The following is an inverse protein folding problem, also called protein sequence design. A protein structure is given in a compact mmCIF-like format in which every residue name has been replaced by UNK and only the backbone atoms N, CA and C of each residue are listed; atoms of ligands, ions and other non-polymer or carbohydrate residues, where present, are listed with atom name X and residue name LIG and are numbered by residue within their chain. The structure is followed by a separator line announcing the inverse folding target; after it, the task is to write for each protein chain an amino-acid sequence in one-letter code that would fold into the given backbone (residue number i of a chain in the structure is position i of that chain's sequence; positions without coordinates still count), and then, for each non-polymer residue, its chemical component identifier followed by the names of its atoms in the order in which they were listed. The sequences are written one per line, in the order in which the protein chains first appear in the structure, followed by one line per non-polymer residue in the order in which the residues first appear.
data_IF_880877626492
#
_entry.id   IF_880877626492
#
_cell.length_a   1.000
_cell.length_b   1.000
_cell.length_c   1.000
_cell.angle_alpha   90.00
_cell.angle_beta   90.00
_cell.angle_gamma   90.00
#
_symmetry.space_group_name_H-M   'P 1'
#
loop_
_entity.id
_entity.type
_entity.pdbx_description
1 polymer ?
#
# COMPACT_ATOMS: atom_id res chain seq x y z
N UNK A 1 -56.98 17.34 -24.56
CA UNK A 1 -55.39 17.37 -24.71
C UNK A 1 -55.08 16.71 -23.48
N UNK A 2 -54.48 15.58 -23.91
CA UNK A 2 -53.34 15.02 -22.18
C UNK A 2 -51.70 15.90 -22.25
N UNK A 3 -52.06 16.23 -20.49
CA UNK A 3 -50.84 16.95 -20.14
C UNK A 3 -49.69 15.78 -20.00
N UNK A 4 -48.65 15.93 -20.90
CA UNK A 4 -47.55 14.74 -20.49
C UNK A 4 -46.70 15.52 -19.81
N UNK A 5 -46.88 14.29 -19.15
CA UNK A 5 -45.83 14.31 -17.25
C UNK A 5 -44.68 14.04 -18.02
N UNK A 6 -43.43 15.16 -18.44
CA UNK A 6 -42.32 14.92 -18.01
C UNK A 6 -41.39 14.72 -16.79
N UNK A 7 -41.94 13.36 -16.55
CA UNK A 7 -41.23 12.73 -15.28
C UNK A 7 -39.69 12.60 -15.85
N UNK A 8 -38.74 13.81 -16.28
CA UNK A 8 -37.29 13.71 -16.04
C UNK A 8 -36.32 14.33 -15.13
N UNK A 9 -36.20 13.45 -14.06
CA UNK A 9 -35.32 13.76 -12.72
C UNK A 9 -34.97 13.28 -12.30
N UNK A 10 -35.24 11.77 -12.08
CA UNK A 10 -34.97 10.87 -10.81
C UNK A 10 -34.03 9.69 -11.28
N UNK A 11 -33.46 10.17 -12.34
CA UNK A 11 -31.79 8.74 -12.57
C UNK A 11 -30.67 9.59 -13.14
N UNK A 12 -30.37 10.39 -12.63
CA UNK A 12 -28.83 11.05 -12.05
C UNK A 12 -28.76 11.37 -10.77
N UNK A 13 -29.43 11.03 -9.93
CA UNK A 13 -29.21 10.46 -8.28
C UNK A 13 -29.01 9.60 -7.80
N UNK A 14 -29.37 8.62 -8.36
CA UNK A 14 -29.17 7.34 -8.30
C UNK A 14 -27.90 6.80 -8.32
N UNK A 15 -27.05 7.12 -9.89
CA UNK A 15 -26.45 6.79 -10.61
C UNK A 15 -25.31 6.90 -9.80
N UNK A 16 -25.19 8.56 -9.17
CA UNK A 16 -24.59 9.27 -8.11
C UNK A 16 -24.26 8.74 -6.74
N UNK A 17 -24.89 8.16 -6.30
CA UNK A 17 -25.00 7.58 -4.87
C UNK A 17 -24.17 6.13 -5.26
N UNK A 18 -24.72 5.79 -6.30
CA UNK A 18 -23.61 4.42 -6.40
C UNK A 18 -22.29 4.77 -6.32
N UNK A 19 -21.97 5.22 -7.50
CA UNK A 19 -20.52 6.02 -7.26
C UNK A 19 -19.91 5.96 -5.96
N UNK A 20 -20.18 6.83 -5.36
CA UNK A 20 -20.13 7.36 -3.93
C UNK A 20 -19.70 5.80 -3.12
N UNK A 21 -20.71 4.97 -3.11
CA UNK A 21 -20.48 3.90 -2.55
C UNK A 21 -19.86 2.86 -3.15
N UNK A 22 -19.23 2.88 -4.36
CA UNK A 22 -18.09 2.40 -4.35
C UNK A 22 -16.80 2.97 -4.22
N UNK A 23 -16.57 4.57 -4.38
CA UNK A 23 -15.57 5.18 -4.00
C UNK A 23 -15.18 4.85 -2.60
N UNK A 24 -16.11 4.53 -1.94
CA UNK A 24 -16.10 4.63 -0.48
C UNK A 24 -15.26 2.78 -0.37
N UNK A 25 -15.79 1.73 -0.95
CA UNK A 25 -15.31 0.60 -0.93
C UNK A 25 -14.00 0.49 -0.96
N UNK A 26 -13.66 1.21 -1.98
CA UNK A 26 -12.69 0.51 -2.95
C UNK A 26 -11.19 1.95 -1.69
N UNK A 27 -11.39 2.97 -1.02
CA UNK A 27 -10.86 3.74 -0.29
C UNK A 27 -10.51 2.78 1.09
N UNK A 28 -12.02 2.25 1.48
CA UNK A 28 -11.57 1.00 2.72
C UNK A 28 -10.64 -0.07 2.12
N UNK A 29 -10.87 -0.21 0.92
CA UNK A 29 -9.77 -1.99 0.63
C UNK A 29 -8.47 -1.00 0.38
N UNK A 30 -8.36 -0.02 0.09
CA UNK A 30 -7.18 0.10 0.00
C UNK A 30 -6.36 0.52 1.43
N UNK A 31 -6.91 0.99 2.72
CA UNK A 31 -6.67 1.57 3.68
C UNK A 31 -6.47 0.27 4.82
N UNK A 32 -7.22 -1.25 4.42
CA UNK A 32 -6.82 -2.39 4.48
C UNK A 32 -5.64 -2.74 4.22
N UNK A 33 -5.23 -2.96 3.21
CA UNK A 33 -3.93 -3.31 2.47
C UNK A 33 -3.24 -2.51 2.85
N UNK A 34 -3.00 -1.19 3.01
CA UNK A 34 -1.96 -0.55 3.86
C UNK A 34 -1.72 -1.02 4.97
N UNK A 35 -2.88 -1.02 5.44
CA UNK A 35 -2.65 -1.56 7.36
C UNK A 35 -1.58 -2.71 7.11
N UNK A 36 -2.51 -3.82 6.71
CA UNK A 36 -1.65 -4.99 6.47
C UNK A 36 -0.15 -5.07 5.91
N UNK A 37 0.54 -4.24 4.86
CA UNK A 37 1.47 -3.62 4.56
C UNK A 37 1.89 -3.65 5.77
N UNK A 38 2.07 -2.46 6.94
CA UNK A 38 2.42 -2.15 7.47
C UNK A 38 3.10 -2.57 8.86
N UNK A 39 1.94 -3.74 8.77
CA UNK A 39 2.01 -4.69 10.06
C UNK A 39 3.18 -6.09 9.34
N UNK A 40 3.14 -6.11 8.18
CA UNK A 40 4.23 -6.74 7.87
C UNK A 40 5.89 -6.30 7.43
N UNK A 41 5.88 -4.92 7.31
CA UNK A 41 6.78 -4.40 6.99
C UNK A 41 7.95 -4.14 8.25
N UNK A 42 7.02 -4.34 9.38
CA UNK A 42 7.64 -4.09 10.89
C UNK A 42 8.15 -5.19 10.96
N UNK A 43 8.23 -6.16 10.30
CA UNK A 43 8.32 -7.54 10.78
C UNK A 43 9.99 -7.95 9.80
N UNK A 44 10.31 -6.84 9.32
CA UNK A 44 11.41 -6.74 7.69
C UNK A 44 12.84 -6.19 8.51
N UNK A 45 13.63 -6.99 8.67
CA UNK A 45 15.05 -7.53 9.54
C UNK A 45 15.24 -7.51 11.05
N UNK A 46 13.53 -8.69 11.19
CA UNK A 46 13.85 -9.19 12.67
C UNK A 46 13.97 -10.52 12.45
N UNK A 47 13.47 -11.20 13.76
CA UNK A 47 13.84 -12.57 13.67
C UNK A 47 12.55 -13.54 13.06
N UNK A 48 11.46 -12.79 12.25
CA UNK A 48 10.38 -13.42 11.47
C UNK A 48 10.42 -12.67 10.12
N UNK A 49 11.65 -12.23 9.93
CA UNK A 49 11.96 -11.66 8.41
C UNK A 49 12.22 -13.42 7.64
N UNK A 50 11.80 -13.14 6.34
CA UNK A 50 11.80 -14.61 5.88
C UNK A 50 10.99 -14.19 4.32
N UNK A 51 11.65 -15.47 3.39
CA UNK A 51 11.61 -15.49 1.76
C UNK A 51 9.49 -15.47 1.64
N UNK A 52 8.97 -15.92 2.96
CA UNK A 52 7.69 -15.64 2.80
C UNK A 52 6.66 -14.89 3.04
N UNK A 53 7.40 -13.69 3.81
CA UNK A 53 7.42 -12.88 4.47
C UNK A 53 6.99 -11.26 3.35
N UNK A 54 8.39 -11.57 2.72
CA UNK A 54 8.75 -11.01 1.48
C UNK A 54 7.84 -10.72 0.20
N UNK A 55 7.64 -11.98 0.00
CA UNK A 55 6.53 -12.41 -1.04
C UNK A 55 5.25 -11.73 -0.86
N UNK A 56 4.68 -12.34 0.59
CA UNK A 56 3.23 -11.16 1.23
C UNK A 56 3.44 -9.72 0.59
N UNK A 57 4.88 -8.91 1.63
CA UNK A 57 5.20 -7.61 1.25
C UNK A 57 4.83 -7.46 -0.30
N UNK A 58 5.38 -8.04 -1.02
CA UNK A 58 5.28 -7.67 -2.80
C UNK A 58 4.05 -7.84 -3.22
N UNK A 59 3.35 -8.99 -2.45
CA UNK A 59 1.45 -9.11 -3.31
C UNK A 59 1.04 -7.80 -2.72
N UNK A 60 0.76 -7.47 -1.65
CA UNK A 60 0.20 -6.45 -1.32
C UNK A 60 0.78 -5.16 -1.76
N UNK A 61 2.01 -4.55 -2.12
CA UNK A 61 2.40 -3.59 -3.16
C UNK A 61 1.33 -3.58 -4.10
N UNK A 62 1.63 -4.85 -5.09
CA UNK A 62 1.11 -4.68 -6.02
C UNK A 62 -0.93 -4.78 -5.86
N UNK A 63 -1.22 -5.15 -4.77
CA UNK A 63 -2.44 -5.17 -4.37
C UNK A 63 -2.86 -3.57 -4.25
N UNK A 64 -2.08 -3.10 -3.64
CA UNK A 64 -2.47 -1.68 -3.28
C UNK A 64 -1.78 -0.71 -4.67
N UNK A 65 -1.11 -0.98 -5.61
CA UNK A 65 -1.13 -0.05 -6.65
C UNK A 65 -2.35 -0.39 -7.11
N UNK A 66 -3.09 -1.40 -7.95
CA UNK A 66 -3.80 -1.61 -8.57
C UNK A 66 -5.51 -0.88 -7.90
N UNK A 67 -5.60 -1.46 -6.77
CA UNK A 67 -6.59 -0.20 -6.14
C UNK A 67 -6.11 1.09 -5.99
N UNK A 68 -4.97 1.73 -5.78
CA UNK A 68 -4.39 3.20 -6.18
C UNK A 68 -4.83 3.93 -7.57
N UNK A 69 -4.70 2.59 -8.91
CA UNK A 69 -4.86 3.42 -9.71
C UNK A 69 -6.77 3.13 -10.19
N UNK A 70 -7.06 2.06 -9.40
CA UNK A 70 -8.55 2.37 -9.59
C UNK A 70 -9.23 3.34 -9.23
N UNK A 71 -8.65 4.04 -7.80
CA UNK A 71 -9.29 5.22 -6.68
C UNK A 71 -8.97 6.14 -8.22
N UNK A 72 -7.71 6.56 -8.18
CA UNK A 72 -6.89 8.02 -8.67
C UNK A 72 -8.11 8.20 -10.12
N UNK A 73 -8.61 6.91 -11.10
CA UNK A 73 -9.56 6.84 -12.37
C UNK A 73 -11.00 7.60 -11.58
N UNK A 74 -11.55 6.80 -11.01
CA UNK A 74 -12.88 6.86 -9.83
C UNK A 74 -13.16 8.10 -9.80
N UNK A 75 -11.88 8.72 -8.27
CA UNK A 75 -12.33 9.85 -8.02
C UNK A 75 -11.97 11.11 -9.14
N UNK A 76 -11.06 11.03 -9.81
CA UNK A 76 -10.83 12.05 -11.01
C UNK A 76 -11.55 12.53 -11.40
N UNK A 77 -12.50 11.28 -12.20
CA UNK A 77 -13.21 11.41 -13.30
C UNK A 77 -14.50 12.11 -12.41
N UNK A 78 -14.94 11.98 -11.21
CA UNK A 78 -16.22 12.34 -10.36
C UNK A 78 -15.61 13.55 -9.89
N UNK A 79 -14.78 14.47 -9.62
CA UNK A 79 -14.34 15.57 -9.11
C UNK A 79 -14.46 16.60 -10.14
N UNK A 80 -14.38 16.19 -11.46
CA UNK A 80 -14.53 16.76 -12.84
C UNK A 80 -15.82 17.06 -13.21
N UNK A 81 -16.68 16.44 -12.61
CA UNK A 81 -18.32 16.27 -13.12
C UNK A 81 -18.60 17.66 -12.53
N UNK A 82 -18.85 18.54 -13.13
CA UNK A 82 -19.84 19.58 -12.66
C UNK A 82 -20.71 19.81 -12.32
N UNK A 83 -21.66 18.83 -12.42
CA UNK A 83 -23.23 18.24 -12.43
C UNK A 83 -23.03 17.60 -10.66
N UNK A 84 -22.07 17.40 -10.66
CA UNK A 84 -22.81 16.80 -9.20
C UNK A 84 -22.81 17.44 -8.00
N UNK A 85 -23.53 17.23 -7.07
CA UNK A 85 -24.12 17.98 -5.91
C UNK A 85 -23.17 18.43 -4.79
N UNK A 86 -23.42 19.18 -4.45
CA UNK A 86 -22.10 19.92 -3.27
C UNK A 86 -21.96 19.01 -2.20
N UNK A 87 -23.31 18.52 -1.70
CA UNK A 87 -22.54 17.16 -0.61
C UNK A 87 -22.01 16.16 -0.95
N UNK A 88 -22.50 15.95 -2.42
CA UNK A 88 -21.51 14.56 -2.79
C UNK A 88 -20.19 15.05 -3.38
N UNK A 89 -20.01 16.29 -3.48
CA UNK A 89 -18.56 16.72 -4.05
C UNK A 89 -17.67 16.65 -2.88
N UNK A 90 -18.54 17.13 -1.65
CA UNK A 90 -17.65 17.06 -0.33
C UNK A 90 -17.43 16.16 0.16
N UNK A 91 -18.35 14.77 -0.22
CA UNK A 91 -17.99 13.52 0.13
C UNK A 91 -16.79 12.93 -0.60
N UNK A 92 -16.96 13.09 -1.91
CA UNK A 92 -15.36 12.44 -2.63
C UNK A 92 -14.44 13.46 -2.34
N UNK A 93 -14.53 14.79 -2.64
CA UNK A 93 -13.43 15.20 -1.61
C UNK A 93 -12.79 14.71 -0.20
N UNK A 94 -12.94 14.30 0.78
CA UNK A 94 -13.26 13.43 2.12
C UNK A 94 -12.06 12.54 1.76
N UNK A 95 -12.97 11.26 0.59
CA UNK A 95 -12.44 10.46 -0.11
C UNK A 95 -11.36 10.44 -0.54
N UNK A 96 -10.74 11.65 -1.26
CA UNK A 96 -9.46 12.21 -1.52
C UNK A 96 -8.62 12.80 -0.76
N UNK A 97 -9.00 12.93 0.58
CA UNK A 97 -8.13 13.03 1.14
C UNK A 97 -7.74 11.64 1.78
N UNK A 98 -8.37 11.02 2.07
CA UNK A 98 -8.11 9.36 2.75
C UNK A 98 -7.24 8.46 2.30
N UNK A 99 -8.24 8.99 0.54
CA UNK A 99 -7.13 8.11 -0.83
C UNK A 99 -5.70 8.95 -0.25
N UNK A 100 -5.32 9.91 -0.29
CA UNK A 100 -3.75 10.92 -0.54
C UNK A 100 -3.21 10.25 0.69
N UNK A 101 -3.62 10.85 1.95
CA UNK A 101 -2.92 9.92 3.61
C UNK A 101 -2.46 8.73 3.36
N UNK A 102 -3.33 7.56 2.71
CA UNK A 102 -3.19 6.17 2.57
C UNK A 102 -1.82 5.99 1.17
N UNK A 103 -1.55 6.62 0.04
CA UNK A 103 -0.87 6.38 -0.60
C UNK A 103 0.56 7.05 0.13
N UNK A 104 0.68 8.43 1.01
CA UNK A 104 1.43 8.73 1.93
C UNK A 104 2.19 7.67 2.71
N UNK A 105 1.07 7.39 3.48
CA UNK A 105 1.73 5.97 4.39
C UNK A 105 2.29 4.63 3.77
N UNK A 106 1.46 4.38 2.61
CA UNK A 106 2.04 3.54 1.89
C UNK A 106 3.60 3.87 1.20
N UNK A 107 4.01 4.94 1.11
CA UNK A 107 5.44 5.18 0.49
C UNK A 107 6.31 5.40 1.27
N UNK A 108 6.14 5.83 2.30
CA UNK A 108 6.91 5.73 3.44
C UNK A 108 7.09 4.78 3.83
N UNK A 109 6.60 3.68 4.13
CA UNK A 109 6.56 2.38 4.45
C UNK A 109 7.23 0.82 3.39
N UNK A 110 6.99 1.55 2.04
CA UNK A 110 7.78 0.75 1.36
C UNK A 110 9.08 0.97 1.20
N UNK A 111 9.41 2.61 1.22
CA UNK A 111 11.09 3.54 1.66
C UNK A 111 11.51 2.49 2.70
N UNK A 112 11.08 2.24 3.90
CA UNK A 112 11.86 1.83 5.01
C UNK A 112 12.07 0.29 4.46
N UNK A 113 11.29 -0.62 3.97
CA UNK A 113 11.44 -1.37 4.13
C UNK A 113 12.64 -1.90 3.04
N UNK A 114 12.88 -0.78 2.04
CA UNK A 114 13.79 -0.76 0.19
C UNK A 114 14.84 -0.21 1.58
N UNK A 115 15.16 0.25 2.53
CA UNK A 115 16.16 0.33 3.25
C UNK A 115 16.62 -0.19 3.94
N UNK A 116 16.20 -1.08 4.66
CA UNK A 116 16.27 -2.62 5.29
C UNK A 116 16.71 -3.57 4.95
N UNK A 117 16.05 -3.85 3.48
CA UNK A 117 16.41 -4.91 2.86
C UNK A 117 17.76 -4.22 2.02
N UNK A 118 17.68 -3.00 1.93
CA UNK A 118 19.71 -3.48 1.60
C UNK A 118 20.67 -3.19 2.49
N UNK A 119 20.30 -3.49 3.73
CA UNK A 119 21.11 -3.47 4.61
C UNK A 119 21.22 -5.26 5.20
N UNK A 120 19.91 -5.72 5.32
CA UNK A 120 19.74 -7.07 6.19
C UNK A 120 19.69 -7.96 4.71
N UNK A 121 20.58 -8.50 4.01
CA UNK A 121 20.16 -9.37 2.23
C UNK A 121 20.17 -10.54 4.00
N UNK A 122 18.73 -11.38 3.07
CA UNK A 122 18.38 -13.01 2.93
C UNK A 122 19.39 -13.60 2.29
N UNK A 123 20.08 -13.60 1.93
CA UNK A 123 21.36 -14.28 0.98
C UNK A 123 22.45 -14.60 2.50
N UNK A 124 22.45 -13.58 2.96
CA UNK A 124 23.78 -13.35 3.65
C UNK A 124 23.00 -13.84 5.40
N UNK A 125 21.89 -14.87 5.53
CA UNK A 125 21.98 -15.58 6.77
C UNK A 125 22.71 -16.16 7.67
N UNK A 126 24.56 -16.29 7.19
CA UNK A 126 25.57 -16.34 8.16
C UNK A 126 26.08 -14.99 8.85
N UNK A 127 25.00 -13.87 8.71
CA UNK A 127 25.26 -12.23 9.44
C UNK A 127 24.37 -12.65 10.81
N UNK A 128 24.32 -13.19 11.34
CA UNK A 128 23.59 -13.05 12.75
C UNK A 128 23.63 -11.97 12.95
N UNK A 129 22.91 -10.70 12.94
CA UNK A 129 23.12 -9.74 14.16
C UNK A 129 23.47 -10.08 15.22
N UNK A 130 25.27 -9.98 15.82
CA UNK A 130 25.76 -10.11 17.03
C UNK A 130 25.46 -8.66 17.56
N UNK A 131 24.19 -8.83 18.18
CA UNK A 131 23.21 -7.92 19.26
C UNK A 131 24.35 -7.95 20.20
N UNK A 132 25.45 -7.01 20.62
CA UNK A 132 26.26 -6.71 21.08
C UNK A 132 26.15 -6.92 22.75
N UNK A 133 25.39 -8.26 23.44
CA UNK A 133 25.51 -8.48 24.64
C UNK A 133 26.37 -10.21 24.56
N UNK A 134 27.61 -9.32 24.68
CA UNK A 134 28.95 -9.83 25.22
C UNK A 134 28.66 -10.47 26.90
N UNK A 135 27.23 -11.41 26.76
CA UNK A 135 27.17 -12.28 28.07
C UNK A 135 28.45 -13.66 27.67
N UNK A 136 29.39 -13.01 28.79
CA UNK A 136 30.57 -14.29 28.85
C UNK A 136 29.58 -15.55 29.25
N UNK A 137 30.09 -16.39 28.74
CA UNK A 137 29.62 -17.87 28.36
C UNK A 137 28.98 -18.36 29.31
N UNK A 138 27.98 -18.85 29.25
CA UNK A 138 27.13 -19.66 30.46
C UNK A 138 26.88 -21.05 29.45
N UNK A 139 27.44 -22.16 30.06
CA UNK A 139 27.28 -23.56 29.42
C UNK A 139 25.76 -23.64 29.52
N UNK A 140 25.02 -22.76 30.32
CA UNK A 140 23.54 -23.35 30.24
C UNK A 140 22.45 -22.66 28.76
N UNK A 141 23.10 -21.78 28.05
CA UNK A 141 22.81 -21.66 26.75
C UNK A 141 22.40 -22.64 26.06
N UNK A 142 24.10 -23.32 25.89
CA UNK A 142 24.34 -24.39 24.77
C UNK A 142 23.15 -25.67 25.36
N UNK A 143 22.34 -25.72 26.82
CA UNK A 143 22.05 -26.97 26.49
C UNK A 143 20.52 -26.70 25.85
N UNK A 144 19.64 -25.55 26.33
CA UNK A 144 18.82 -24.70 26.11
C UNK A 144 18.71 -25.32 24.40
N UNK A 145 19.58 -25.10 23.67
CA UNK A 145 19.48 -25.28 22.08
C UNK A 145 19.61 -26.52 21.48
N UNK A 146 20.10 -27.60 22.56
CA UNK A 146 19.75 -29.17 21.97
C UNK A 146 18.16 -30.06 22.49
N UNK A 147 17.80 -29.29 21.45
CA UNK A 147 16.54 -29.82 20.80
C UNK A 147 16.81 -30.90 19.69
N UNK A 148 16.65 -31.98 19.56
CA UNK A 148 16.87 -33.27 18.61
C UNK A 148 15.94 -32.95 17.47
N UNK A 149 17.08 -32.22 16.04
CA UNK A 149 16.33 -32.53 14.64
C UNK A 149 14.68 -32.48 14.80
N UNK A 150 15.02 -31.25 14.07
CA UNK A 150 13.35 -30.86 13.38
C UNK A 150 14.10 -30.53 11.62
N UNK A 151 13.92 -31.70 11.49
CA UNK A 151 14.53 -31.45 9.75
C UNK A 151 14.76 -29.91 9.04
N UNK A 152 15.87 -29.69 8.57
CA UNK A 152 16.49 -29.24 7.58
C UNK A 152 15.09 -28.72 6.65
N UNK A 153 14.26 -28.11 7.05
CA UNK A 153 13.99 -26.78 6.14
C UNK A 153 15.08 -26.18 5.61
N UNK A 154 15.43 -26.41 4.26
CA UNK A 154 16.04 -25.53 3.25
C UNK A 154 16.04 -24.54 3.62
N UNK A 155 16.82 -23.37 4.04
CA UNK A 155 16.67 -22.23 3.71
C UNK A 155 17.05 -21.95 2.31
N UNK A 156 16.08 -21.31 1.40
CA UNK A 156 16.76 -21.56 -0.22
C UNK A 156 16.96 -19.55 -0.27
N UNK A 157 17.97 -20.10 -0.18
CA UNK A 157 19.31 -19.05 -0.63
C UNK A 157 18.62 -18.46 -1.52
N UNK A 158 18.18 -17.53 -1.81
CA UNK A 158 17.78 -16.31 -3.10
C UNK A 158 19.06 -16.37 -3.69
N UNK A 159 18.77 -16.17 -4.68
CA UNK A 159 20.27 -15.92 -5.73
C UNK A 159 20.50 -14.59 -5.30
N UNK A 160 21.58 -14.12 -5.79
CA UNK A 160 21.84 -12.10 -5.23
C UNK A 160 20.89 -11.69 -6.64
N UNK A 161 20.70 -11.93 -7.57
CA UNK A 161 20.20 -11.49 -8.88
C UNK A 161 18.71 -10.89 -8.49
N UNK A 162 18.16 -11.90 -7.43
CA UNK A 162 16.50 -12.06 -7.62
C UNK A 162 16.27 -11.05 -6.15
N UNK A 163 17.08 -10.43 -5.46
CA UNK A 163 17.35 -9.34 -4.58
C UNK A 163 17.67 -7.91 -4.98
N UNK A 164 18.29 -8.08 -6.32
CA UNK A 164 18.28 -6.63 -6.87
C UNK A 164 17.61 -6.48 -7.79
N UNK A 165 16.77 -7.67 -8.50
CA UNK A 165 15.67 -6.96 -9.14
C UNK A 165 14.35 -7.15 -8.25
N UNK A 166 14.28 -7.63 -7.12
CA UNK A 166 13.15 -6.66 -6.12
C UNK A 166 13.35 -5.31 -5.90
N UNK A 167 14.51 -4.76 -5.37
CA UNK A 167 14.85 -3.37 -4.85
C UNK A 167 15.00 -2.94 -6.38
N UNK A 168 15.13 -2.92 -7.41
CA UNK A 168 14.57 -2.23 -8.66
C UNK A 168 13.06 -1.85 -8.56
N UNK A 169 12.45 -3.08 -8.37
CA UNK A 169 11.18 -3.01 -8.41
C UNK A 169 10.28 -2.09 -7.60
N UNK A 170 10.82 -1.67 -5.91
CA UNK A 170 10.30 -1.61 -5.22
C UNK A 170 10.72 0.40 -5.64
N UNK A 171 12.01 0.52 -6.00
CA UNK A 171 12.66 1.63 -6.65
C UNK A 171 11.60 2.33 -7.50
N UNK A 172 10.84 1.57 -8.69
CA UNK A 172 9.70 1.78 -9.73
C UNK A 172 8.76 2.05 -8.65
N UNK A 173 8.57 1.60 -8.11
CA UNK A 173 6.96 1.31 -7.14
C UNK A 173 6.64 2.68 -6.71
N UNK A 174 7.87 2.90 -5.67
CA UNK A 174 8.18 4.64 -4.91
C UNK A 174 7.80 5.64 -6.07
N UNK A 175 8.44 5.45 -7.33
CA UNK A 175 8.53 6.88 -7.99
C UNK A 175 7.05 6.55 -8.59
N UNK A 176 6.05 5.52 -9.33
CA UNK A 176 4.88 5.38 -9.66
C UNK A 176 4.16 6.14 -8.50
N UNK A 177 3.86 6.41 -7.11
CA UNK A 177 3.26 6.62 -5.70
C UNK A 177 4.03 7.98 -5.87
N UNK A 178 4.40 8.30 -6.33
CA UNK A 178 5.42 9.91 -5.95
C UNK A 178 4.56 10.37 -7.55
N UNK A 179 4.51 9.91 -8.28
CA UNK A 179 4.26 10.44 -9.62
C UNK A 179 2.45 10.35 -9.18
N UNK A 180 1.96 9.70 -9.32
CA UNK A 180 0.47 9.07 -8.72
C UNK A 180 -0.14 10.66 -7.59
N UNK A 181 0.79 10.98 -6.61
CA UNK A 181 0.49 11.96 -5.58
C UNK A 181 0.90 13.48 -6.37
N UNK A 182 1.73 13.73 -7.00
CA UNK A 182 2.03 14.90 -7.85
C UNK A 182 0.99 14.57 -8.97
N UNK A 183 0.48 14.01 -9.50
CA UNK A 183 -0.74 13.98 -10.54
C UNK A 183 -1.81 14.62 -10.26
N UNK A 184 -2.02 14.19 -8.63
CA UNK A 184 -3.33 14.04 -8.11
C UNK A 184 -3.54 15.76 -7.55
N UNK A 185 -2.64 16.11 -6.71
CA UNK A 185 -2.20 17.43 -6.20
C UNK A 185 -2.41 18.48 -7.23
N UNK A 186 -2.12 18.42 -8.61
CA UNK A 186 -2.28 19.48 -10.06
C UNK A 186 -3.47 19.03 -10.34
N UNK A 187 -3.89 17.87 -10.24
CA UNK A 187 -5.27 17.72 -10.81
C UNK A 187 -6.59 18.21 -9.66
N UNK A 188 -6.00 18.41 -8.24
CA UNK A 188 -7.35 19.04 -7.22
C UNK A 188 -6.62 20.43 -7.24
N UNK A 189 -5.58 20.48 -7.05
CA UNK A 189 -5.50 22.17 -7.56
C UNK A 189 -6.24 22.97 -8.88
N UNK A 190 -6.14 22.14 -10.01
CA UNK A 190 -6.77 23.11 -10.70
C UNK A 190 -8.63 23.18 -10.63
N UNK A 191 -8.75 22.16 -9.81
CA UNK A 191 -10.05 21.92 -9.67
C UNK A 191 -10.86 23.31 -8.57
N UNK A 192 -9.73 23.45 -7.91
CA UNK A 192 -10.19 24.69 -6.47
C UNK A 192 -10.40 25.91 -7.26
N UNK A 193 -9.40 26.02 -8.12
CA UNK A 193 -9.05 27.61 -8.84
C UNK A 193 -10.57 27.84 -10.30
N UNK A 194 -10.89 27.06 -10.37
CA UNK A 194 -12.10 26.74 -11.75
C UNK A 194 -13.22 27.56 -10.76
N UNK A 195 -13.50 27.35 -9.52
CA UNK A 195 -14.89 27.63 -8.98
C UNK A 195 -15.14 28.94 -8.33
N UNK A 196 -14.42 30.05 -8.91
CA UNK A 196 -14.83 31.70 -8.52
C UNK A 196 -15.46 31.99 -9.95
#
# INVERSE_FOLDING_TARGET
MPLVNNKVGDDCTACSGEALAEGKALVDSLIKVVACYRHLAACVGGSMDSLQLRDELRQMRQKAQNLATALCHHLTGHLRDKSLPEEQRKEMELLWVAFSSSLELLHVDICKVLKISSNFSLANSASLVQTGVQGGGSEVAARALSLPDLNQTQARILPPSLETEEHSTMEREIAQIDHMIDDMEMKVNVLRWTVE
#
